data_IF_438358903585
#
_entry.id   IF_438358903585
#
_cell.length_a   1.000
_cell.length_b   1.000
_cell.length_c   1.000
_cell.angle_alpha   90.00
_cell.angle_beta   90.00
_cell.angle_gamma   90.00
#
_symmetry.space_group_name_H-M   'P 1'
#
loop_
_entity.id
_entity.type
_entity.pdbx_description
1 polymer ?
#
# COMPACT_ATOMS: atom_id res chain seq x y z
N UNK A 1 -19.31 -101.38 -26.12
CA UNK A 1 -20.74 -101.61 -25.24
C UNK A 1 -21.69 -100.50 -25.52
N UNK A 2 -22.86 -100.48 -25.92
CA UNK A 2 -23.75 -101.34 -26.04
C UNK A 2 -24.67 -100.71 -25.37
N UNK A 3 -25.90 -100.21 -26.18
CA UNK A 3 -26.68 -100.64 -26.84
C UNK A 3 -28.52 -100.75 -26.13
N UNK A 4 -29.40 -99.70 -25.98
CA UNK A 4 -30.78 -100.36 -26.22
C UNK A 4 -31.08 -99.14 -26.80
N UNK A 5 -32.47 -99.80 -27.90
CA UNK A 5 -33.15 -99.04 -28.84
C UNK A 5 -34.44 -99.22 -28.25
N UNK A 6 -36.21 -98.18 -28.39
CA UNK A 6 -36.83 -98.47 -28.21
C UNK A 6 -37.69 -97.58 -29.05
N UNK A 7 -38.96 -97.62 -29.40
CA UNK A 7 -39.27 -96.99 -30.47
C UNK A 7 -41.16 -97.17 -30.73
N UNK A 8 -42.25 -96.57 -31.26
CA UNK A 8 -41.40 -95.28 -32.26
C UNK A 8 -42.09 -93.97 -32.00
N UNK A 9 -42.96 -93.08 -32.28
CA UNK A 9 -43.93 -93.23 -33.17
C UNK A 9 -44.20 -91.70 -34.11
N UNK A 10 -45.28 -91.95 -34.92
CA UNK A 10 -45.15 -90.90 -35.93
C UNK A 10 -46.26 -90.05 -35.53
N UNK A 11 -45.90 -88.59 -35.73
CA UNK A 11 -46.80 -87.39 -37.05
C UNK A 11 -46.12 -86.28 -37.63
N UNK A 12 -46.16 -86.37 -37.99
CA UNK A 12 -45.78 -85.20 -39.24
C UNK A 12 -45.35 -83.43 -39.71
N UNK A 13 -44.88 -83.25 -40.30
CA UNK A 13 -44.13 -82.17 -40.66
C UNK A 13 -44.94 -81.08 -40.91
N UNK A 14 -44.59 -79.68 -39.99
CA UNK A 14 -45.00 -78.55 -40.65
C UNK A 14 -44.09 -77.61 -40.35
N UNK A 15 -44.23 -76.58 -41.75
CA UNK A 15 -43.16 -75.42 -41.69
C UNK A 15 -43.67 -74.27 -40.52
N UNK A 16 -42.63 -73.67 -40.10
CA UNK A 16 -42.98 -72.34 -39.13
C UNK A 16 -43.85 -71.35 -40.13
N UNK A 17 -45.17 -71.18 -39.39
CA UNK A 17 -45.89 -70.10 -40.29
C UNK A 17 -45.14 -68.65 -39.95
N UNK A 18 -45.12 -67.51 -40.48
CA UNK A 18 -44.80 -66.08 -40.44
C UNK A 18 -45.58 -65.83 -38.84
N UNK A 19 -44.51 -64.91 -38.04
CA UNK A 19 -44.70 -64.46 -36.61
C UNK A 19 -46.21 -63.62 -36.79
N UNK A 20 -47.20 -63.84 -36.52
CA UNK A 20 -48.41 -62.95 -36.71
C UNK A 20 -48.47 -61.97 -35.83
N UNK A 21 -48.50 -60.64 -36.65
CA UNK A 21 -48.33 -59.26 -36.24
C UNK A 21 -49.38 -59.05 -35.30
N UNK A 22 -48.92 -59.28 -33.91
CA UNK A 22 -49.57 -58.83 -32.90
C UNK A 22 -50.25 -57.28 -33.36
N UNK A 23 -51.69 -57.81 -33.20
CA UNK A 23 -52.82 -57.11 -33.37
C UNK A 23 -53.34 -56.05 -31.94
N UNK A 24 -52.72 -55.12 -31.82
CA UNK A 24 -52.56 -54.21 -30.51
C UNK A 24 -54.18 -53.70 -30.56
N UNK A 25 -55.08 -53.85 -29.23
CA UNK A 25 -56.52 -53.15 -28.87
C UNK A 25 -56.24 -51.46 -28.98
N UNK A 26 -57.29 -51.32 -29.07
CA UNK A 26 -57.28 -49.81 -29.05
C UNK A 26 -57.59 -48.70 -27.96
N UNK A 27 -57.32 -50.06 -26.90
CA UNK A 27 -56.91 -49.24 -25.38
C UNK A 27 -55.35 -49.36 -25.26
N UNK A 28 -54.62 -50.13 -25.55
CA UNK A 28 -53.06 -50.02 -25.13
C UNK A 28 -52.36 -49.15 -26.44
N UNK A 29 -52.99 -48.92 -27.71
CA UNK A 29 -52.69 -47.85 -28.29
C UNK A 29 -52.94 -46.54 -28.60
N UNK A 30 -54.07 -46.17 -27.63
CA UNK A 30 -54.48 -45.06 -26.83
C UNK A 30 -53.52 -44.69 -25.74
N UNK A 31 -53.25 -45.74 -24.72
CA UNK A 31 -52.75 -45.87 -23.61
C UNK A 31 -51.17 -45.62 -23.68
N UNK A 32 -50.64 -46.15 -24.98
CA UNK A 32 -49.14 -45.81 -25.74
C UNK A 32 -49.01 -44.32 -26.46
N UNK A 33 -50.13 -44.08 -26.80
CA UNK A 33 -50.12 -42.68 -27.58
C UNK A 33 -50.10 -41.35 -26.08
N UNK A 34 -50.93 -41.66 -24.91
CA UNK A 34 -51.01 -40.99 -24.28
C UNK A 34 -49.96 -40.67 -23.09
N UNK A 35 -49.16 -41.72 -23.00
CA UNK A 35 -47.68 -42.13 -22.52
C UNK A 35 -47.11 -41.05 -23.33
N UNK A 36 -46.46 -41.35 -24.92
CA UNK A 36 -46.07 -40.65 -25.29
C UNK A 36 -46.01 -39.23 -25.24
N UNK A 37 -47.28 -38.81 -25.41
CA UNK A 37 -47.73 -37.45 -25.66
C UNK A 37 -47.02 -36.47 -23.93
N UNK A 38 -47.31 -37.27 -22.88
CA UNK A 38 -46.81 -36.99 -21.31
C UNK A 38 -45.43 -36.72 -21.76
N UNK A 39 -44.94 -38.08 -21.90
CA UNK A 39 -43.03 -37.82 -22.51
C UNK A 39 -42.74 -36.56 -23.41
N UNK A 40 -43.23 -36.17 -24.62
CA UNK A 40 -43.32 -35.14 -24.96
C UNK A 40 -43.43 -34.08 -24.12
N UNK A 41 -44.38 -33.84 -23.72
CA UNK A 41 -44.56 -32.17 -23.32
C UNK A 41 -43.46 -32.18 -21.58
N UNK A 42 -43.55 -33.38 -21.24
CA UNK A 42 -41.68 -33.17 -20.36
C UNK A 42 -40.94 -32.97 -20.69
N UNK A 43 -40.21 -33.48 -21.93
CA UNK A 43 -39.31 -33.08 -22.58
C UNK A 43 -39.30 -31.86 -23.19
N UNK A 44 -40.23 -31.41 -23.48
CA UNK A 44 -40.58 -29.93 -24.26
C UNK A 44 -40.04 -29.02 -22.67
N UNK A 45 -41.02 -29.34 -21.41
CA UNK A 45 -40.91 -28.42 -20.37
C UNK A 45 -39.57 -28.09 -20.51
N UNK A 46 -38.73 -29.38 -19.81
CA UNK A 46 -37.57 -29.30 -19.12
C UNK A 46 -36.87 -28.84 -20.60
N UNK A 47 -36.80 -29.11 -21.88
CA UNK A 47 -36.20 -28.19 -22.48
C UNK A 47 -36.40 -26.79 -22.53
N UNK A 48 -37.35 -26.21 -22.60
CA UNK A 48 -37.99 -24.78 -22.36
C UNK A 48 -36.63 -24.40 -20.97
N UNK A 49 -36.85 -25.34 -19.88
CA UNK A 49 -36.53 -24.89 -18.84
C UNK A 49 -34.59 -24.86 -18.97
N UNK A 50 -34.11 -25.34 -19.16
CA UNK A 50 -32.80 -25.88 -19.76
C UNK A 50 -32.01 -24.74 -20.83
N UNK A 51 -32.81 -24.52 -21.26
CA UNK A 51 -32.63 -23.08 -22.32
C UNK A 51 -33.36 -21.90 -22.55
N UNK A 52 -33.77 -21.78 -20.59
CA UNK A 52 -34.40 -20.73 -20.25
C UNK A 52 -32.96 -19.46 -19.46
N UNK A 53 -32.75 -18.51 -20.69
CA UNK A 53 -31.70 -17.89 -20.04
C UNK A 53 -32.57 -16.45 -19.42
N UNK A 54 -32.00 -16.29 -18.15
CA UNK A 54 -32.87 -15.11 -17.31
C UNK A 54 -32.23 -13.91 -17.08
N UNK A 55 -31.10 -13.96 -18.01
CA UNK A 55 -29.87 -12.63 -18.26
C UNK A 55 -29.02 -12.77 -17.25
N UNK A 56 -29.09 -13.12 -16.21
CA UNK A 56 -28.34 -13.60 -15.29
C UNK A 56 -27.07 -13.85 -15.09
N UNK A 57 -25.76 -13.34 -15.33
CA UNK A 57 -24.43 -13.92 -15.31
C UNK A 57 -24.06 -14.57 -13.99
N UNK A 58 -24.03 -15.97 -14.25
CA UNK A 58 -23.61 -17.31 -13.30
C UNK A 58 -22.92 -17.56 -13.60
N UNK A 59 -21.41 -16.93 -14.34
CA UNK A 59 -19.70 -17.31 -14.55
C UNK A 59 -19.34 -17.00 -12.53
N UNK A 60 -18.44 -17.79 -13.00
CA UNK A 60 -17.31 -17.59 -11.29
C UNK A 60 -16.90 -16.58 -10.84
N UNK A 61 -16.56 -15.41 -12.13
CA UNK A 61 -15.95 -14.04 -11.83
C UNK A 61 -17.36 -13.12 -11.31
N UNK A 62 -18.30 -13.23 -11.54
CA UNK A 62 -19.87 -12.45 -11.56
C UNK A 62 -20.23 -13.07 -10.09
N UNK A 63 -19.89 -14.33 -9.92
CA UNK A 63 -20.42 -14.88 -8.48
C UNK A 63 -19.05 -14.26 -7.39
N UNK A 64 -18.26 -14.26 -7.55
CA UNK A 64 -17.29 -13.74 -6.50
C UNK A 64 -17.80 -11.94 -6.31
N UNK A 65 -18.05 -11.23 -7.39
CA UNK A 65 -17.98 -9.72 -7.74
C UNK A 65 -19.15 -9.17 -7.01
N UNK A 66 -20.81 -10.20 -7.13
CA UNK A 66 -21.50 -9.82 -6.43
C UNK A 66 -21.68 -10.47 -4.99
N UNK A 67 -21.38 -11.49 -4.65
CA UNK A 67 -20.93 -11.45 -3.12
C UNK A 67 -19.92 -10.53 -2.46
N UNK A 68 -18.88 -9.84 -2.77
CA UNK A 68 -17.95 -8.40 -2.53
C UNK A 68 -19.26 -7.27 -2.48
N UNK A 69 -19.71 -7.16 -3.34
CA UNK A 69 -20.80 -6.07 -3.04
C UNK A 69 -21.48 -6.15 -2.03
N UNK A 70 -22.94 -7.29 -2.20
CA UNK A 70 -23.44 -7.25 -1.54
C UNK A 70 -22.99 -7.72 -0.06
N UNK A 71 -21.63 -8.19 0.27
CA UNK A 71 -20.84 -8.04 1.62
C UNK A 71 -20.95 -6.36 2.04
N UNK A 72 -19.88 -5.89 1.18
CA UNK A 72 -19.67 -4.42 1.65
C UNK A 72 -20.66 -3.35 1.83
N UNK A 73 -21.93 -3.04 0.61
CA UNK A 73 -22.87 -2.43 1.03
C UNK A 73 -23.81 -3.03 2.60
N UNK A 74 -24.69 -1.75 3.01
CA UNK A 74 -25.25 -1.69 3.55
C UNK A 74 -27.18 -1.70 3.54
N UNK A 75 -27.42 -2.29 3.41
CA UNK A 75 -29.16 -2.07 2.23
C UNK A 75 -30.19 -1.23 3.18
N UNK A 76 -29.72 -0.86 4.60
CA UNK A 76 -30.74 -0.54 5.25
C UNK A 76 -30.68 1.46 5.56
N UNK A 77 -29.32 1.07 5.04
CA UNK A 77 -29.09 3.19 4.21
C UNK A 77 -29.85 3.42 3.04
N UNK A 78 -30.34 4.67 2.93
CA UNK A 78 -30.94 5.20 1.54
C UNK A 78 -30.00 5.79 0.83
N UNK A 79 -29.32 5.12 -0.08
CA UNK A 79 -28.85 5.26 -1.24
C UNK A 79 -28.66 6.99 -1.55
N UNK A 80 -29.80 7.24 -1.78
CA UNK A 80 -29.62 9.05 -2.41
C UNK A 80 -29.65 10.34 -0.85
N UNK A 81 -29.84 9.29 -0.02
CA UNK A 81 -29.81 10.22 1.05
C UNK A 81 -27.61 10.19 2.05
N UNK A 82 -27.18 8.99 1.61
CA UNK A 82 -26.05 8.63 2.28
C UNK A 82 -25.23 7.05 1.61
N UNK A 83 -24.98 7.50 0.05
CA UNK A 83 -24.34 6.99 -0.44
C UNK A 83 -23.11 5.82 0.19
N UNK A 84 -22.35 6.86 0.71
CA UNK A 84 -21.47 5.96 1.12
C UNK A 84 -21.61 4.99 2.41
N UNK A 85 -22.78 5.31 3.17
CA UNK A 85 -23.24 4.28 4.17
C UNK A 85 -23.88 2.97 3.39
N UNK A 86 -24.40 3.52 2.30
CA UNK A 86 -25.37 2.33 1.40
C UNK A 86 -24.20 1.59 1.01
N UNK A 87 -22.95 1.82 0.69
CA UNK A 87 -22.42 1.02 -0.44
C UNK A 87 -21.57 0.44 0.28
N UNK A 88 -20.77 0.95 2.06
CA UNK A 88 -19.21 0.85 2.77
C UNK A 88 -20.24 0.51 4.02
N UNK A 89 -21.31 0.62 4.31
CA UNK A 89 -21.74 0.59 5.73
C UNK A 89 -21.78 -1.11 6.35
N UNK A 90 -21.74 -2.49 5.75
CA UNK A 90 -21.14 -3.66 5.34
C UNK A 90 -20.15 -4.31 6.03
N UNK A 91 -18.99 -3.47 4.82
CA UNK A 91 -17.84 -3.26 5.01
C UNK A 91 -17.23 -2.58 6.25
N UNK A 92 -17.83 -1.40 6.60
CA UNK A 92 -17.64 -0.39 7.71
C UNK A 92 -18.07 -1.23 9.51
N UNK A 93 -19.16 -2.11 9.18
CA UNK A 93 -19.32 -3.04 10.43
C UNK A 93 -18.83 -4.30 11.04
N UNK A 94 -17.50 -4.30 9.84
CA UNK A 94 -17.21 -5.87 10.17
C UNK A 94 -15.23 -5.69 9.85
N UNK A 95 -14.96 -4.28 9.88
CA UNK A 95 -13.95 -3.99 9.40
C UNK A 95 -12.98 -3.39 10.77
N UNK A 96 -11.98 -3.65 11.80
CA UNK A 96 -11.94 -2.75 12.68
C UNK A 96 -10.28 -1.91 11.74
N UNK A 97 -9.94 -1.19 12.20
CA UNK A 97 -8.17 -0.44 11.65
C UNK A 97 -7.67 -1.11 12.12
N UNK A 98 -6.19 -2.11 11.65
CA UNK A 98 -5.19 -2.73 12.56
C UNK A 98 -4.48 -1.90 13.19
N UNK A 99 -3.56 -1.97 14.55
CA UNK A 99 -2.85 -1.08 14.96
C UNK A 99 -1.72 -0.87 14.40
N UNK A 100 -1.25 -1.55 13.05
CA UNK A 100 -0.12 -1.16 12.64
C UNK A 100 -0.62 -0.18 11.46
N UNK A 101 -1.84 0.35 11.19
CA UNK A 101 -2.12 1.31 10.21
C UNK A 101 -2.99 2.44 10.54
N UNK A 102 -2.61 3.27 10.06
CA UNK A 102 -3.24 4.86 10.55
C UNK A 102 -4.90 5.26 10.01
N UNK A 103 -4.79 4.06 8.64
CA UNK A 103 -6.23 4.23 7.85
C UNK A 103 -6.29 2.54 7.80
N UNK A 104 -7.83 2.49 7.50
CA UNK A 104 -7.82 1.37 6.85
C UNK A 104 -9.07 1.02 5.55
N UNK A 105 -8.73 0.64 4.25
CA UNK A 105 -9.64 0.83 2.91
C UNK A 105 -9.80 -0.69 2.02
N UNK A 106 -10.34 -0.65 0.88
CA UNK A 106 -10.29 -1.78 0.00
C UNK A 106 -8.21 -1.20 -0.81
N UNK A 107 -8.24 -0.42 -1.04
CA UNK A 107 -6.54 0.02 -0.99
C UNK A 107 -5.88 -0.55 -0.54
N UNK A 108 -5.81 -0.46 1.20
CA UNK A 108 -5.13 -0.97 1.67
C UNK A 108 -5.02 -2.52 1.63
N UNK A 109 -5.82 -3.00 1.70
CA UNK A 109 -5.74 -4.41 1.70
C UNK A 109 -5.28 -5.00 0.74
N UNK A 110 -5.90 -4.40 -0.58
CA UNK A 110 -5.12 -4.80 -1.78
C UNK A 110 -3.35 -4.67 -1.95
N UNK A 111 -2.87 -3.39 -0.92
CA UNK A 111 -1.45 -3.32 -0.73
C UNK A 111 -0.85 -4.38 -0.25
N UNK A 112 -1.81 -4.92 1.43
CA UNK A 112 -1.61 -6.06 2.21
C UNK A 112 -1.33 -7.52 1.00
N UNK A 113 -1.94 -7.69 0.29
CA UNK A 113 -2.23 -8.57 -0.72
C UNK A 113 -1.31 -8.54 -1.44
N UNK A 114 -0.77 -7.53 -1.95
CA UNK A 114 0.59 -7.16 -3.29
C UNK A 114 1.98 -7.99 -2.36
N UNK A 115 2.47 -7.38 -1.25
CA UNK A 115 2.89 -6.86 0.27
C UNK A 115 3.62 -8.63 0.10
N UNK A 116 2.45 -9.64 0.76
CA UNK A 116 2.62 -10.88 0.39
C UNK A 116 3.10 -11.91 -0.88
N UNK A 117 3.04 -10.91 -2.37
CA UNK A 117 3.41 -11.67 -3.23
C UNK A 117 4.65 -11.21 -3.30
N UNK A 118 5.09 -9.54 -3.20
CA UNK A 118 6.12 -9.20 -2.66
C UNK A 118 7.33 -9.63 -1.85
N UNK A 119 6.77 -10.32 -0.97
CA UNK A 119 7.72 -10.89 -0.04
C UNK A 119 8.12 -12.41 -0.76
N UNK A 120 7.00 -12.93 -0.96
CA UNK A 120 6.90 -14.36 -1.49
C UNK A 120 8.25 -14.45 -2.92
N UNK A 121 7.99 -13.50 -3.50
CA UNK A 121 9.26 -13.46 -5.01
C UNK A 121 10.58 -12.99 -4.50
N UNK A 122 10.47 -12.12 -3.70
CA UNK A 122 12.06 -11.44 -2.81
C UNK A 122 12.77 -12.38 -1.85
N UNK A 123 12.27 -12.89 -0.54
CA UNK A 123 12.83 -14.20 0.06
C UNK A 123 13.84 -15.02 -0.41
N UNK A 124 13.67 -15.94 -1.35
CA UNK A 124 14.55 -16.64 -1.88
C UNK A 124 15.24 -16.33 -3.08
N UNK A 125 16.47 -15.90 -2.93
CA UNK A 125 17.76 -16.18 -4.59
C UNK A 125 17.06 -17.58 -5.34
N UNK A 126 16.90 -17.09 -6.83
CA UNK A 126 17.16 -18.53 -7.75
C UNK A 126 17.95 -18.60 -8.71
N UNK A 127 18.84 -19.81 -9.09
CA UNK A 127 20.01 -19.35 -10.14
C UNK A 127 19.69 -18.90 -11.26
N UNK A 128 18.47 -18.96 -11.82
CA UNK A 128 18.45 -18.08 -12.72
C UNK A 128 18.21 -16.37 -12.83
N UNK A 129 18.21 -15.74 -11.66
CA UNK A 129 18.21 -14.69 -11.04
C UNK A 129 18.79 -13.26 -11.95
N UNK A 130 18.61 -12.57 -12.46
CA UNK A 130 19.06 -11.54 -13.31
C UNK A 130 20.12 -10.35 -11.97
N UNK A 131 20.98 -10.03 -12.33
CA UNK A 131 21.47 -8.90 -11.18
C UNK A 131 20.94 -8.06 -10.86
N UNK A 132 19.88 -7.73 -11.42
CA UNK A 132 18.82 -6.70 -10.74
C UNK A 132 18.15 -7.25 -9.64
N UNK A 133 17.24 -8.71 -10.35
CA UNK A 133 17.14 -9.05 -8.95
C UNK A 133 17.84 -9.32 -7.84
N UNK A 134 18.93 -10.20 -8.40
CA UNK A 134 19.78 -10.56 -7.20
C UNK A 134 20.05 -9.23 -6.75
N UNK A 135 20.40 -7.71 -6.78
CA UNK A 135 20.53 -7.11 -5.79
C UNK A 135 18.83 -6.88 -5.51
N UNK A 136 17.50 -6.64 -5.77
CA UNK A 136 16.79 -6.56 -4.85
C UNK A 136 16.82 -7.52 -4.26
N UNK A 137 16.62 -8.43 -3.84
CA UNK A 137 16.62 -9.94 -3.19
C UNK A 137 18.07 -9.71 -2.14
N UNK A 138 18.61 -9.12 -2.16
CA UNK A 138 20.26 -8.69 -1.61
C UNK A 138 19.34 -7.50 -0.38
N UNK A 139 19.28 -6.31 -1.05
CA UNK A 139 18.50 -5.66 -0.21
C UNK A 139 17.72 -5.96 0.54
N UNK A 140 16.31 -6.33 0.05
CA UNK A 140 15.06 -7.36 1.28
C UNK A 140 15.71 -7.82 2.09
N UNK A 141 16.78 -9.12 1.69
CA UNK A 141 17.06 -9.70 3.21
C UNK A 141 18.16 -9.34 3.79
N UNK A 142 18.84 -8.03 3.66
CA UNK A 142 19.55 -6.98 4.66
C UNK A 142 18.66 -6.30 5.21
N UNK A 143 17.54 -5.94 4.92
CA UNK A 143 16.61 -5.17 5.93
C UNK A 143 15.70 -5.97 6.64
N UNK A 144 15.22 -7.62 6.29
CA UNK A 144 14.59 -8.13 7.13
C UNK A 144 15.76 -9.05 8.38
N UNK A 145 16.95 -8.94 8.36
CA UNK A 145 17.85 -9.55 9.10
C UNK A 145 17.88 -8.78 10.62
N UNK A 146 17.23 -8.36 11.17
CA UNK A 146 17.20 -7.53 12.46
C UNK A 146 17.94 -8.15 13.21
N UNK A 147 18.27 -9.34 13.61
CA UNK A 147 19.42 -9.76 14.54
C UNK A 147 21.17 -9.43 13.86
N UNK A 148 20.92 -9.11 12.50
CA UNK A 148 22.25 -8.32 12.45
C UNK A 148 22.10 -6.31 12.17
N UNK A 149 21.33 -5.96 12.36
CA UNK A 149 20.87 -4.86 12.50
C UNK A 149 21.10 -4.08 13.88
N UNK A 150 20.38 -5.00 15.05
CA UNK A 150 20.43 -4.87 16.35
C UNK A 150 22.04 -5.18 16.51
N UNK A 151 22.97 -6.23 16.36
CA UNK A 151 24.19 -6.06 16.66
C UNK A 151 25.28 -5.32 16.12
N UNK A 152 24.94 -4.32 15.53
CA UNK A 152 25.09 -2.81 15.06
C UNK A 152 24.92 -1.71 15.82
N UNK A 153 24.18 -1.72 16.26
CA UNK A 153 23.41 -0.77 17.38
C UNK A 153 23.54 1.03 16.07
N UNK A 154 23.93 1.92 16.68
CA UNK A 154 23.82 3.19 15.81
C UNK A 154 24.81 3.29 15.56
N UNK A 155 26.46 2.91 15.40
CA UNK A 155 27.14 3.07 15.14
C UNK A 155 27.65 3.16 13.70
N UNK A 156 26.11 2.62 12.81
CA UNK A 156 26.27 2.93 11.14
C UNK A 156 26.11 4.33 10.44
N UNK A 157 25.12 4.80 11.77
CA UNK A 157 24.99 6.13 11.76
C UNK A 157 25.82 6.82 12.58
N UNK A 158 26.11 6.68 13.64
CA UNK A 158 28.22 7.04 14.12
C UNK A 158 29.14 7.70 13.06
N UNK A 159 29.40 6.50 12.27
CA UNK A 159 30.12 6.56 10.81
C UNK A 159 29.93 7.66 10.35
N UNK A 160 28.28 7.90 9.71
CA UNK A 160 28.20 8.96 8.22
C UNK A 160 28.34 10.05 9.22
N UNK A 161 27.87 10.68 10.80
CA UNK A 161 27.81 12.05 11.50
C UNK A 161 28.83 12.93 11.13
N UNK A 162 30.03 12.54 11.27
CA UNK A 162 31.75 13.77 10.60
C UNK A 162 31.11 13.59 9.39
N UNK A 163 30.68 13.33 8.49
CA UNK A 163 30.42 13.28 6.75
C UNK A 163 29.49 14.74 6.68
N UNK A 164 28.74 14.95 7.36
CA UNK A 164 27.53 15.91 7.46
C UNK A 164 27.86 16.77 8.42
N UNK A 165 29.00 17.45 8.98
CA UNK A 165 29.39 17.96 10.18
C UNK A 165 28.71 17.75 11.53
N UNK A 166 28.79 16.79 11.95
CA UNK A 166 28.16 15.94 13.48
C UNK A 166 26.74 16.47 13.33
N UNK A 167 26.30 16.68 14.54
CA UNK A 167 25.15 16.99 15.08
C UNK A 167 25.26 17.60 16.41
N UNK A 168 25.02 18.37 16.68
CA UNK A 168 26.34 19.43 17.75
C UNK A 168 25.45 18.80 19.30
N UNK A 169 24.16 18.54 19.77
CA UNK A 169 23.49 18.28 20.71
C UNK A 169 24.63 16.88 21.24
N UNK A 170 24.90 15.81 20.22
CA UNK A 170 25.49 14.59 20.46
C UNK A 170 27.00 14.54 20.43
N UNK A 171 27.54 15.44 20.41
CA UNK A 171 29.31 16.38 20.17
C UNK A 171 29.81 16.92 21.14
N UNK A 172 30.90 16.91 21.62
CA UNK A 172 31.42 17.49 22.54
C UNK A 172 32.43 18.63 21.79
N UNK A 173 32.37 19.48 22.18
CA UNK A 173 33.29 20.99 21.33
C UNK A 173 32.96 20.86 19.78
N UNK A 174 31.69 21.24 19.44
CA UNK A 174 31.21 21.39 18.06
C UNK A 174 31.77 22.26 17.50
N UNK A 175 31.75 23.48 18.10
CA UNK A 175 32.29 24.93 17.51
C UNK A 175 33.66 25.08 16.90
N UNK A 176 34.75 24.36 17.58
CA UNK A 176 36.18 24.14 17.67
C UNK A 176 36.34 22.44 16.28
N UNK A 177 35.52 21.82 16.46
CA UNK A 177 36.35 20.91 15.80
C UNK A 177 35.68 20.87 13.99
N UNK A 178 34.04 21.51 14.35
CA UNK A 178 33.11 21.44 12.95
C UNK A 178 33.26 23.13 12.69
N UNK A 179 32.64 23.65 13.56
CA UNK A 179 32.10 25.30 13.28
C UNK A 179 33.03 26.15 13.33
N UNK A 180 34.54 25.75 12.93
CA UNK A 180 35.59 26.43 12.09
C UNK A 180 35.42 26.24 10.71
N UNK A 181 34.83 25.33 10.27
CA UNK A 181 35.09 24.58 8.69
C UNK A 181 33.67 24.82 8.01
N UNK A 182 32.88 24.88 8.47
CA UNK A 182 30.81 24.70 9.04
C UNK A 182 30.69 26.09 7.73
N UNK A 183 30.03 25.98 6.91
CA UNK A 183 29.03 26.55 6.04
C UNK A 183 27.88 26.08 5.82
N UNK A 184 26.69 27.26 5.78
CA UNK A 184 25.28 26.68 5.11
C UNK A 184 25.49 25.68 4.02
N UNK A 185 26.07 26.57 3.21
CA UNK A 185 26.15 26.43 1.43
C UNK A 185 27.03 24.61 1.78
N UNK A 186 27.50 24.46 2.20
CA UNK A 186 28.31 22.92 1.93
C UNK A 186 27.34 22.14 3.08
N UNK A 187 27.06 22.63 4.06
CA UNK A 187 26.18 21.99 5.39
C UNK A 187 25.03 21.20 4.08
N UNK A 188 24.28 22.32 3.76
CA UNK A 188 23.27 22.01 3.18
C UNK A 188 23.34 21.10 1.54
N UNK A 189 24.44 21.40 0.93
CA UNK A 189 24.84 20.77 -0.39
C UNK A 189 24.89 19.11 -0.35
N UNK A 190 26.05 19.30 1.03
CA UNK A 190 26.29 17.95 1.51
C UNK A 190 25.44 16.64 1.68
N UNK A 191 23.91 17.29 2.55
CA UNK A 191 22.97 16.61 3.22
C UNK A 191 22.16 16.51 1.83
N UNK A 192 22.26 17.55 0.93
CA UNK A 192 20.81 17.44 -0.76
C UNK A 192 21.80 16.38 -1.39
N UNK A 193 23.11 16.81 -1.59
CA UNK A 193 23.99 15.83 -3.13
C UNK A 193 24.38 14.69 -2.16
N UNK A 194 24.56 13.84 -1.45
CA UNK A 194 25.07 12.68 -0.90
C UNK A 194 23.59 11.99 -0.38
N UNK A 195 22.81 12.73 0.38
CA UNK A 195 22.03 12.04 1.18
C UNK A 195 20.26 11.95 0.48
N UNK A 196 20.24 13.02 0.01
CA UNK A 196 19.11 13.35 -0.85
C UNK A 196 18.49 14.66 -0.11
N UNK A 197 18.66 15.12 1.14
CA UNK A 197 17.49 15.24 2.45
C UNK A 197 18.22 17.02 2.02
N UNK A 198 16.63 17.55 1.81
CA UNK A 198 16.69 18.97 1.35
C UNK A 198 16.25 19.46 2.87
N UNK A 199 16.92 20.39 3.55
CA UNK A 199 16.85 20.83 4.34
C UNK A 199 16.99 22.79 4.46
N UNK A 200 16.36 23.69 4.98
CA UNK A 200 16.29 24.67 4.50
C UNK A 200 15.88 25.90 3.31
N UNK A 201 16.77 24.96 2.65
CA UNK A 201 15.95 25.00 0.89
C UNK A 201 16.33 23.75 0.08
N UNK A 202 15.29 23.45 -0.39
CA UNK A 202 14.92 22.48 -1.07
C UNK A 202 14.92 22.49 -2.84
N UNK A 203 16.29 22.34 -3.21
CA UNK A 203 17.00 22.21 -4.67
C UNK A 203 17.46 20.98 -5.31
N UNK A 204 16.75 20.85 -6.41
CA UNK A 204 16.15 20.14 -7.33
C UNK A 204 16.24 20.08 -8.56
N UNK A 205 17.20 18.73 -9.27
CA UNK A 205 17.12 18.87 -10.90
C UNK A 205 15.67 18.05 -10.89
N UNK A 206 14.66 18.70 -12.06
CA UNK A 206 13.51 18.99 -12.68
C UNK A 206 13.61 19.07 -14.16
N UNK A 207 12.12 18.64 -14.43
CA UNK A 207 12.17 19.05 -15.94
C UNK A 207 11.78 20.63 -16.03
N UNK A 208 11.54 21.12 -16.97
CA UNK A 208 11.27 22.57 -17.10
C UNK A 208 9.54 22.40 -17.59
N UNK A 209 8.98 22.80 -16.51
CA UNK A 209 7.22 23.21 -16.94
C UNK A 209 7.07 24.18 -18.32
N UNK A 210 8.61 24.87 -18.31
CA UNK A 210 7.92 25.70 -20.12
C UNK A 210 8.63 24.95 -21.42
N UNK A 211 9.28 23.70 -20.96
CA UNK A 211 9.58 22.84 -21.85
C UNK A 211 10.63 21.90 -21.33
N UNK A 212 9.50 20.60 -21.73
CA UNK A 212 9.29 19.31 -21.01
C UNK A 212 10.56 18.61 -21.70
N UNK A 213 11.62 18.86 -22.81
CA UNK A 213 12.45 17.79 -23.13
C UNK A 213 14.09 18.57 -22.16
N UNK A 214 13.84 19.82 -21.76
CA UNK A 214 14.72 19.86 -20.81
C UNK A 214 14.66 20.12 -19.27
N UNK A 215 15.85 19.87 -18.71
CA UNK A 215 15.93 19.87 -17.23
C UNK A 215 16.69 21.75 -16.35
N UNK A 216 16.16 21.83 -15.09
CA UNK A 216 16.67 23.02 -14.66
C UNK A 216 16.29 22.42 -13.65
N UNK A 217 17.62 23.70 -12.67
CA UNK A 217 17.78 23.44 -11.29
C UNK A 217 16.13 23.92 -10.76
N UNK A 218 15.55 23.51 -10.03
CA UNK A 218 14.61 24.57 -8.94
C UNK A 218 14.84 24.59 -8.09
N UNK A 219 14.32 25.64 -7.23
CA UNK A 219 14.91 26.06 -5.83
C UNK A 219 13.19 26.57 -5.20
N UNK A 220 12.56 25.59 -4.16
CA UNK A 220 11.80 25.54 -3.62
C UNK A 220 11.58 25.71 -2.25
N UNK A 221 10.67 25.80 -1.19
CA UNK A 221 10.24 25.13 0.24
C UNK A 221 10.89 24.25 0.79
N UNK A 222 11.72 23.69 1.68
CA UNK A 222 11.77 22.25 2.26
C UNK A 222 10.85 21.36 2.87
N UNK A 223 10.69 20.50 3.53
CA UNK A 223 9.86 19.79 4.07
C UNK A 223 10.32 20.39 5.18
N UNK A 224 9.25 19.76 6.30
CA UNK A 224 9.28 19.99 7.57
C UNK A 224 9.23 19.02 8.39
N UNK A 225 9.59 18.50 9.67
CA UNK A 225 9.53 17.30 10.32
C UNK A 225 8.43 17.04 10.64
N UNK A 226 7.38 17.63 11.28
CA UNK A 226 5.66 17.58 11.42
C UNK A 226 4.88 17.82 10.07
N UNK A 227 3.71 17.23 10.04
CA UNK A 227 3.20 16.55 8.95
C UNK A 227 2.86 17.63 7.50
N UNK A 228 2.29 18.80 8.00
CA UNK A 228 2.28 20.09 7.78
C UNK A 228 2.57 21.49 8.58
N UNK A 229 2.91 22.40 8.05
CA UNK A 229 2.78 23.69 8.69
C UNK A 229 1.86 24.04 9.97
N UNK A 230 0.74 23.96 9.74
CA UNK A 230 -0.01 24.07 10.85
C UNK A 230 -0.43 23.20 12.19
N UNK A 231 0.60 22.18 12.51
CA UNK A 231 0.84 21.28 13.38
C UNK A 231 1.88 22.27 14.19
N UNK A 232 2.67 23.25 13.30
CA UNK A 232 3.63 23.74 14.40
C UNK A 232 3.16 25.13 15.25
N UNK A 233 1.37 25.12 15.05
CA UNK A 233 0.74 25.90 16.02
C UNK A 233 0.68 25.48 17.64
N UNK A 234 1.27 23.87 17.71
CA UNK A 234 1.43 23.40 18.98
C UNK A 234 0.15 23.07 19.79
N UNK A 235 -0.64 23.79 19.47
CA UNK A 235 -2.27 23.36 20.63
C UNK A 235 -3.24 23.07 20.01
N UNK A 236 -4.24 22.83 20.96
CA UNK A 236 -5.46 21.80 20.48
C UNK A 236 -5.15 20.62 19.82
N UNK A 237 -5.40 19.79 18.91
CA UNK A 237 -5.50 18.50 18.52
C UNK A 237 -3.66 18.46 18.04
N UNK A 238 -2.88 19.56 17.87
CA UNK A 238 -1.35 19.45 17.34
C UNK A 238 -0.87 19.55 18.37
N UNK A 239 -0.85 19.79 19.75
CA UNK A 239 -0.61 19.51 21.18
C UNK A 239 0.58 18.36 21.49
N UNK A 240 -0.01 17.11 21.00
CA UNK A 240 0.68 15.60 21.46
C UNK A 240 1.82 15.62 20.84
N UNK A 241 1.54 16.05 19.71
CA UNK A 241 2.44 15.69 18.17
C UNK A 241 3.63 16.43 18.26
N UNK A 242 3.53 17.91 18.48
CA UNK A 242 5.03 18.93 18.92
C UNK A 242 5.38 18.34 20.20
N UNK A 243 4.67 18.09 21.12
CA UNK A 243 5.26 17.17 22.50
C UNK A 243 6.22 15.72 21.95
N UNK A 244 5.88 15.03 21.33
CA UNK A 244 6.11 13.72 20.94
C UNK A 244 7.34 13.76 19.87
N UNK A 245 7.21 15.02 19.31
CA UNK A 245 8.17 15.09 18.18
C UNK A 245 9.61 15.85 18.93
N UNK A 246 9.20 16.83 20.13
CA UNK A 246 10.62 17.17 21.05
C UNK A 246 10.87 16.50 21.65
N UNK A 247 10.31 15.38 22.14
CA UNK A 247 10.57 14.14 22.83
C UNK A 247 11.12 12.59 22.29
N UNK A 248 11.21 12.85 21.19
CA UNK A 248 11.59 12.27 19.86
C UNK A 248 12.71 12.66 20.06
N UNK A 249 13.22 13.65 19.34
CA UNK A 249 14.68 14.49 19.29
C UNK A 249 15.97 13.91 20.68
N UNK A 250 14.99 14.37 21.88
CA UNK A 250 15.43 14.19 23.19
C UNK A 250 15.96 12.88 23.06
N UNK A 251 15.02 11.85 22.92
CA UNK A 251 15.45 10.69 23.07
C UNK A 251 16.43 9.83 21.61
N UNK A 252 16.16 10.53 20.20
CA UNK A 252 17.45 10.17 19.94
C UNK A 252 18.79 10.69 20.40
N UNK A 253 18.96 11.76 20.79
CA UNK A 253 20.03 12.30 21.64
C UNK A 253 20.57 11.97 22.57
N UNK A 254 19.89 11.10 23.48
CA UNK A 254 20.22 10.47 24.75
C UNK A 254 20.97 9.56 24.45
N UNK A 255 20.27 8.40 23.26
CA UNK A 255 20.83 7.15 22.79
C UNK A 255 21.97 7.32 22.06
N UNK A 256 22.98 8.28 21.01
CA UNK A 256 23.12 8.73 20.63
C UNK A 256 24.19 9.06 21.87
N UNK A 257 24.04 10.06 22.63
CA UNK A 257 25.09 10.33 23.47
C UNK A 257 25.94 9.08 24.40
N UNK A 258 24.68 8.37 25.42
CA UNK A 258 24.89 6.83 25.43
C UNK A 258 26.04 5.84 24.72
N UNK A 259 25.47 6.15 23.70
CA UNK A 259 26.32 4.90 22.49
C UNK A 259 28.05 5.11 22.49
N UNK A 260 28.11 7.04 22.42
CA UNK A 260 29.27 7.28 22.44
C UNK A 260 29.74 7.43 23.85
N UNK A 261 29.65 7.05 25.54
CA UNK A 261 29.82 7.22 25.79
C UNK A 261 30.37 8.49 26.31
N UNK A 262 29.17 9.52 26.14
CA UNK A 262 29.29 10.90 26.71
C UNK A 262 28.41 11.24 28.11
N UNK A 263 28.86 12.62 28.86
CA UNK A 263 27.89 12.67 29.85
C UNK A 263 26.14 13.04 29.32
N UNK A 264 25.86 12.83 30.27
CA UNK A 264 23.88 13.08 29.57
C UNK A 264 23.35 14.24 30.53
N UNK A 265 23.12 15.48 29.76
CA UNK A 265 22.34 16.61 30.29
C UNK A 265 21.03 16.44 30.13
N UNK A 266 19.99 15.95 30.90
CA UNK A 266 18.91 16.51 29.82
C UNK A 266 18.37 17.55 30.13
N UNK A 267 18.57 18.35 30.51
CA UNK A 267 18.21 20.02 30.81
C UNK A 267 19.44 20.55 29.56
N UNK A 268 20.31 20.83 28.93
CA UNK A 268 20.91 20.78 27.97
C UNK A 268 20.21 20.50 26.61
N UNK A 269 20.28 19.07 26.83
CA UNK A 269 19.59 18.21 25.64
C UNK A 269 18.29 19.14 25.24
N UNK A 270 17.32 18.98 26.24
CA UNK A 270 15.85 19.66 26.24
C UNK A 270 16.01 20.87 25.71
N UNK A 271 16.88 21.73 25.99
CA UNK A 271 17.24 23.48 25.51
C UNK A 271 17.50 23.63 24.26
N UNK A 272 18.22 22.57 23.79
CA UNK A 272 18.79 22.46 22.69
C UNK A 272 17.83 21.76 21.40
N UNK A 273 16.77 21.23 21.98
CA UNK A 273 15.51 20.38 21.25
C UNK A 273 14.80 21.69 20.96
N UNK A 274 14.26 22.01 22.23
CA UNK A 274 13.54 22.97 21.83
C UNK A 274 13.34 24.38 21.08
N UNK A 275 15.15 24.98 21.11
CA UNK A 275 15.50 26.00 19.86
C UNK A 275 15.36 24.94 18.32
N UNK A 276 15.55 23.56 18.45
CA UNK A 276 15.24 22.85 16.58
C UNK A 276 13.97 23.44 16.41
N UNK A 277 12.70 23.51 17.46
CA UNK A 277 11.05 23.32 17.47
C UNK A 277 11.32 24.96 16.74
N UNK A 278 11.40 25.73 18.00
CA UNK A 278 11.43 27.15 17.46
C UNK A 278 11.92 27.52 15.98
N UNK A 279 12.81 27.33 15.52
CA UNK A 279 13.86 27.24 14.25
C UNK A 279 12.81 26.59 12.94
N UNK A 280 12.36 25.59 13.58
CA UNK A 280 11.36 25.20 12.38
C UNK A 280 9.69 25.86 12.83
N UNK A 281 9.58 26.26 13.49
CA UNK A 281 8.12 26.83 13.61
C UNK A 281 8.42 28.36 12.72
N UNK A 282 9.90 28.74 12.93
CA UNK A 282 10.42 30.01 11.92
C UNK A 282 10.26 29.89 10.60
N UNK A 283 10.48 28.64 10.39
CA UNK A 283 10.64 28.11 9.39
C UNK A 283 9.33 27.99 8.31
N UNK A 284 8.65 27.07 9.12
CA UNK A 284 6.67 26.89 8.82
C UNK A 284 5.94 28.21 8.52
N UNK A 285 6.47 29.23 9.76
CA UNK A 285 5.79 30.65 9.39
C UNK A 285 5.89 31.30 8.13
N UNK A 286 7.01 31.57 7.65
CA UNK A 286 7.80 31.94 6.02
C UNK A 286 7.47 31.33 4.79
N UNK A 287 6.65 30.23 5.11
CA UNK A 287 6.07 28.93 4.00
C UNK A 287 4.29 30.11 3.48
N UNK A 288 3.83 30.17 4.99
CA UNK A 288 2.66 30.92 4.64
C UNK A 288 2.65 32.32 3.83
N UNK A 289 3.54 32.91 3.98
CA UNK A 289 3.91 34.17 3.08
C UNK A 289 3.89 33.72 1.78
N UNK A 290 5.21 32.85 1.45
CA UNK A 290 5.65 32.45 0.16
C UNK A 290 4.15 31.85 -0.28
N UNK A 291 3.38 31.07 -0.39
CA UNK A 291 2.57 30.86 -0.67
C UNK A 291 0.72 32.01 -0.71
N UNK A 292 0.92 32.50 -0.25
CA UNK A 292 -0.23 33.82 -0.35
C UNK A 292 0.70 34.69 -1.33
N UNK A 293 1.43 35.13 -1.52
CA UNK A 293 2.32 35.53 -2.29
C UNK A 293 2.59 34.86 -3.46
N UNK A 294 2.50 33.91 -3.93
CA UNK A 294 2.18 32.48 -5.10
C UNK A 294 1.07 32.88 -5.56
N UNK A 295 0.27 32.57 -4.62
CA UNK A 295 -1.08 33.02 -5.08
C UNK A 295 -1.80 34.12 -5.37
N UNK A 296 -1.35 35.53 -5.07
CA UNK A 296 -1.26 36.97 -5.62
C UNK A 296 -0.41 37.17 -6.69
N UNK A 297 1.02 36.55 -6.85
CA UNK A 297 1.88 37.41 -8.03
C UNK A 297 1.88 36.33 -8.56
N UNK A 298 1.02 36.74 -10.17
CA UNK A 298 1.72 36.20 -11.20
C UNK A 298 2.82 36.83 -12.06
N UNK A 299 4.01 35.87 -11.85
CA UNK A 299 5.28 36.46 -12.85
C UNK A 299 6.12 37.15 -11.99
N UNK A 300 7.49 36.79 -11.72
CA UNK A 300 8.28 37.51 -10.93
C UNK A 300 8.47 38.19 -9.71
N UNK A 301 9.25 37.45 -8.67
CA UNK A 301 10.71 38.02 -8.22
C UNK A 301 10.91 36.94 -7.25
N UNK A 302 12.31 36.48 -7.23
CA UNK A 302 12.16 35.29 -6.29
C UNK A 302 13.62 35.78 -5.73
N UNK A 303 14.09 36.73 -5.46
CA UNK A 303 15.41 37.03 -5.30
C UNK A 303 15.77 38.17 -3.82
N UNK A 304 14.94 38.79 -3.62
CA UNK A 304 14.92 39.94 -2.81
C UNK A 304 14.58 39.30 -1.06
N UNK A 305 13.47 38.13 -0.68
CA UNK A 305 13.28 37.81 0.40
C UNK A 305 14.50 37.30 1.75
N UNK A 306 15.41 36.87 1.08
CA UNK A 306 16.04 35.81 1.82
C UNK A 306 17.32 36.55 1.98
N UNK A 307 17.82 38.25 1.85
CA UNK A 307 18.57 38.90 1.98
C UNK A 307 18.49 39.36 4.00
N UNK A 308 17.51 39.56 4.38
CA UNK A 308 17.93 39.86 5.64
C UNK A 308 18.25 38.06 6.95
N UNK A 309 18.13 37.51 6.41
CA UNK A 309 17.38 35.76 7.77
C UNK A 309 18.91 35.58 7.73
N UNK A 310 19.98 35.53 6.49
CA UNK A 310 21.52 34.85 6.73
C UNK A 310 22.00 36.17 7.82
N UNK A 311 21.50 37.33 8.19
CA UNK A 311 22.75 38.23 9.04
C UNK A 311 21.95 38.88 10.13
N UNK A 312 21.27 37.41 10.93
CA UNK A 312 21.06 37.28 12.56
C UNK A 312 22.04 36.72 13.59
N UNK A 313 23.41 36.34 12.94
CA UNK A 313 24.49 35.84 14.53
C UNK A 313 25.61 36.02 14.04
N UNK A 314 26.43 37.26 14.00
CA UNK A 314 27.41 36.76 13.27
C UNK A 314 28.16 38.48 13.47
N UNK A 315 28.09 38.88 14.94
CA UNK A 315 28.67 40.14 15.50
C UNK A 315 28.33 39.90 16.78
N UNK A 316 29.65 40.34 17.85
CA UNK A 316 29.85 40.06 19.40
C UNK A 316 29.68 38.47 20.09
N UNK A 317 30.36 38.53 20.34
CA UNK A 317 32.05 39.43 21.60
C UNK A 317 33.28 38.28 20.90
#
# INVERSE_FOLDING_TARGET
>A
MGKSESQMDITDINTPKPKKKQRWTSLEISLSVLVLLLTIIAVTMIALYATYDDGICKSSDCIKSAARLIQNMDTTAEPCSDFFKYACGGWLKRNVIPETSSRYSNFDILRDELEVILKDVLQEPKPKDIVAVQKAKTLYRSCINESVIDSRGGVPLLNVLPEIYEWPVATENWEQTYGTSWTAEKSIAQLNSKYAKKVIINFFIGTDDKNSTNHIIHIDQPRLGLPSRDYYACTGIYKEACTAYVDFMISVAKLMRQERGLPIDENQITLEMNKIMELEKEIANVKHIISDTLNNVNHFFFLFSFYPILRVKGATA
#
